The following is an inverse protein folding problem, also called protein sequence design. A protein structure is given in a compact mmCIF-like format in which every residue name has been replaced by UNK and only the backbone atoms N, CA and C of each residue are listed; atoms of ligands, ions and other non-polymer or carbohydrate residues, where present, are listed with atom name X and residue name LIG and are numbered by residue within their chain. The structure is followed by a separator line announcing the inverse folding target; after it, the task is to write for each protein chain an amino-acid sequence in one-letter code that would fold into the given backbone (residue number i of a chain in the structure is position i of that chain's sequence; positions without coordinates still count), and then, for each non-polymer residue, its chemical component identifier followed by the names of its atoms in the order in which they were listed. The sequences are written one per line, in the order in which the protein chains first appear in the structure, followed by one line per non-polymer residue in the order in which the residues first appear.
data_IF_036947542003
#
_entry.id   IF_036947542003
#
_cell.length_a   1.000
_cell.length_b   1.000
_cell.length_c   1.000
_cell.angle_alpha   90.00
_cell.angle_beta   90.00
_cell.angle_gamma   90.00
#
_symmetry.space_group_name_H-M   'P 1'
#
loop_
_entity.id
_entity.type
_entity.pdbx_description
1 polymer ?
#
# COMPACT_ATOMS: atom_id res chain seq x y z
N UNK A 1 -16.71 14.89 -31.23
CA UNK A 1 -15.79 14.71 -29.82
C UNK A 1 -14.48 13.60 -29.88
N UNK A 2 -13.20 14.98 -30.12
CA UNK A 2 -12.36 14.26 -30.93
C UNK A 2 -10.97 14.73 -29.85
N UNK A 3 -11.00 15.32 -28.53
CA UNK A 3 -10.34 15.98 -27.77
C UNK A 3 -9.40 14.61 -26.86
N UNK A 4 -9.75 13.59 -26.36
CA UNK A 4 -9.71 12.80 -25.18
C UNK A 4 -8.33 12.03 -26.14
N UNK A 5 -8.54 11.32 -27.00
CA UNK A 5 -7.01 11.11 -27.87
C UNK A 5 -5.93 12.01 -27.75
N UNK A 6 -5.64 13.24 -28.02
CA UNK A 6 -4.70 14.01 -27.70
C UNK A 6 -3.47 14.01 -26.74
N UNK A 7 -4.52 14.03 -25.21
CA UNK A 7 -4.23 13.80 -23.79
C UNK A 7 -3.29 12.68 -23.89
N UNK A 8 -3.81 11.24 -24.01
CA UNK A 8 -3.09 10.19 -23.68
C UNK A 8 -1.58 10.41 -24.10
N UNK A 9 -1.44 10.55 -25.95
CA UNK A 9 -0.30 11.01 -26.16
C UNK A 9 0.93 12.17 -25.50
N UNK A 10 0.29 12.82 -24.92
CA UNK A 10 1.18 13.79 -23.73
C UNK A 10 1.55 13.22 -22.46
N UNK A 11 0.47 12.67 -22.25
CA UNK A 11 0.73 11.99 -20.68
C UNK A 11 2.07 11.02 -21.04
N UNK A 12 1.73 10.06 -21.99
CA UNK A 12 2.87 8.76 -22.99
C UNK A 12 4.36 9.76 -23.07
N UNK A 13 3.83 10.55 -23.77
CA UNK A 13 5.19 11.59 -23.93
C UNK A 13 6.49 12.22 -22.93
N UNK A 14 5.15 12.92 -21.38
CA UNK A 14 6.18 13.36 -21.04
C UNK A 14 6.45 12.15 -19.89
N UNK A 15 6.06 10.72 -19.49
CA UNK A 15 6.40 9.64 -18.79
C UNK A 15 7.49 9.13 -19.38
N UNK A 16 7.39 9.12 -20.93
CA UNK A 16 9.16 8.96 -22.02
C UNK A 16 9.89 9.42 -21.40
N UNK A 17 9.55 11.14 -21.39
CA UNK A 17 10.92 12.23 -21.68
C UNK A 17 11.44 12.30 -19.82
N UNK A 18 10.60 11.61 -18.84
CA UNK A 18 11.22 11.73 -17.59
C UNK A 18 11.91 10.52 -17.48
N UNK A 19 11.32 9.01 -17.68
CA UNK A 19 12.25 8.04 -18.08
C UNK A 19 13.32 8.07 -19.00
N UNK A 20 13.23 8.51 -19.70
CA UNK A 20 14.18 9.05 -19.95
C UNK A 20 15.59 9.86 -19.68
N UNK A 21 15.34 10.73 -19.65
CA UNK A 21 15.87 11.84 -18.45
C UNK A 21 17.16 11.08 -17.27
N UNK A 22 16.37 10.61 -16.79
CA UNK A 22 16.53 9.46 -15.62
C UNK A 22 17.75 8.25 -16.04
N UNK A 23 17.33 7.39 -17.60
CA UNK A 23 18.58 6.63 -17.87
C UNK A 23 19.73 6.49 -18.26
N UNK A 24 19.76 8.13 -18.13
CA UNK A 24 21.39 8.22 -18.63
C UNK A 24 22.23 9.26 -17.90
N UNK A 25 22.74 8.69 -16.48
CA UNK A 25 23.58 8.40 -15.82
C UNK A 25 24.63 8.11 -15.73
N UNK A 26 25.55 8.97 -16.82
CA UNK A 26 26.55 8.54 -16.52
C UNK A 26 27.29 8.35 -15.58
N UNK A 27 27.93 7.78 -14.66
CA UNK A 27 28.78 7.73 -13.43
C UNK A 27 29.50 8.94 -13.22
N UNK A 28 28.71 10.08 -13.38
CA UNK A 28 30.17 11.17 -12.90
C UNK A 28 31.02 10.59 -11.63
N UNK A 29 32.31 10.80 -11.68
CA UNK A 29 33.05 10.59 -10.41
C UNK A 29 32.37 10.98 -9.07
N UNK A 30 31.98 10.60 -7.75
CA UNK A 30 30.88 10.92 -7.09
C UNK A 30 32.18 12.20 -6.49
N UNK A 31 31.50 13.45 -5.99
CA UNK A 31 31.83 14.65 -5.57
C UNK A 31 32.27 13.93 -4.56
N UNK A 32 33.37 14.47 -3.57
CA UNK A 32 34.32 13.74 -1.60
C UNK A 32 32.53 14.68 -1.67
N UNK A 33 32.03 13.94 -0.57
CA UNK A 33 31.11 13.95 0.33
C UNK A 33 31.17 15.00 1.06
N UNK A 34 30.85 16.76 1.36
CA UNK A 34 30.83 17.22 2.29
C UNK A 34 30.53 16.80 3.75
N UNK A 35 31.74 17.19 4.58
CA UNK A 35 31.34 16.18 5.66
C UNK A 35 29.93 16.80 6.43
N UNK A 36 29.63 16.14 6.95
CA UNK A 36 28.40 15.55 6.96
C UNK A 36 28.12 17.25 8.38
N UNK A 37 26.77 17.99 7.40
CA UNK A 37 26.72 18.58 8.90
C UNK A 37 26.87 18.26 10.50
N UNK A 38 27.26 18.62 11.56
CA UNK A 38 27.22 18.69 13.03
C UNK A 38 25.35 18.46 12.99
N UNK A 39 25.57 17.25 13.70
CA UNK A 39 23.91 16.71 14.20
C UNK A 39 23.38 17.60 14.52
N UNK A 40 22.48 18.63 14.24
CA UNK A 40 21.61 19.42 15.92
C UNK A 40 21.05 18.85 15.68
N UNK A 41 21.11 18.44 17.34
CA UNK A 41 20.29 18.40 18.61
C UNK A 41 18.82 18.98 18.04
N UNK A 42 17.94 18.45 17.36
CA UNK A 42 16.67 18.73 17.06
C UNK A 42 16.10 18.83 18.52
N UNK A 43 15.59 20.59 18.68
CA UNK A 43 14.91 20.50 19.66
C UNK A 43 13.55 19.83 19.53
N UNK A 44 13.41 19.45 21.14
CA UNK A 44 11.81 18.64 21.04
C UNK A 44 11.03 19.51 20.38
N UNK A 45 9.80 18.71 19.89
CA UNK A 45 8.69 19.56 19.32
C UNK A 45 7.68 19.58 20.22
N UNK A 46 7.68 20.91 20.19
CA UNK A 46 6.17 21.65 21.64
C UNK A 46 5.59 20.63 21.65
N UNK A 47 5.08 20.56 23.16
CA UNK A 47 4.06 19.42 23.31
C UNK A 47 3.06 20.44 23.38
N UNK A 48 3.01 21.89 22.75
CA UNK A 48 1.51 23.05 22.92
C UNK A 48 1.00 22.47 21.55
N UNK A 49 -0.25 22.64 21.45
CA UNK A 49 -0.72 22.28 20.07
C UNK A 49 -0.43 23.74 19.57
N UNK A 50 -0.39 23.45 18.58
CA UNK A 50 -0.32 24.85 18.19
C UNK A 50 -1.43 25.25 17.37
N UNK A 51 -2.03 26.30 18.41
CA UNK A 51 -3.16 27.14 18.25
C UNK A 51 -2.72 27.79 16.42
N UNK A 52 -3.79 27.17 16.29
CA UNK A 52 -3.47 27.75 14.95
C UNK A 52 -4.27 29.27 14.48
N UNK A 53 -4.92 29.68 15.08
CA UNK A 53 -5.60 30.82 15.70
C UNK A 53 -4.20 31.95 16.12
N UNK A 54 -3.34 31.44 16.55
CA UNK A 54 -2.60 32.41 17.29
C UNK A 54 -1.18 32.56 16.37
N UNK A 55 -1.07 31.78 15.02
CA UNK A 55 -0.14 32.01 14.37
C UNK A 55 -0.82 32.79 13.11
N UNK A 56 0.12 33.86 12.86
CA UNK A 56 -0.16 34.56 11.27
C UNK A 56 -0.55 33.57 10.46
N UNK A 57 -1.51 33.11 9.77
CA UNK A 57 -1.68 32.70 8.19
C UNK A 57 -0.91 32.60 7.88
N UNK A 58 0.80 31.75 7.40
CA UNK A 58 1.39 31.90 6.25
C UNK A 58 0.99 32.04 5.08
N UNK A 59 1.25 33.62 4.16
CA UNK A 59 1.16 34.46 3.22
C UNK A 59 1.53 33.24 2.31
N UNK A 60 0.51 32.94 1.55
CA UNK A 60 0.54 31.92 0.19
C UNK A 60 1.26 32.08 -0.74
N UNK A 61 2.66 32.02 -1.34
CA UNK A 61 3.64 32.53 -1.86
C UNK A 61 2.47 32.95 -3.66
N UNK A 62 2.75 33.98 -3.97
CA UNK A 62 2.11 34.89 -5.25
C UNK A 62 2.08 34.06 -6.10
N UNK A 63 3.57 33.53 -6.35
CA UNK A 63 3.66 32.78 -7.92
C UNK A 63 3.94 31.71 -7.85
N UNK A 64 2.42 30.56 -7.40
CA UNK A 64 2.32 28.90 -7.75
C UNK A 64 2.48 28.77 -8.94
N UNK A 65 3.57 28.69 -9.77
CA UNK A 65 3.34 28.43 -11.20
C UNK A 65 3.09 27.10 -11.28
N UNK A 66 2.26 26.12 -10.67
CA UNK A 66 1.95 25.17 -10.74
C UNK A 66 0.15 25.34 -10.74
N UNK A 67 -0.37 26.26 -10.14
CA UNK A 67 -1.55 26.62 -9.86
C UNK A 67 -2.07 27.57 -11.34
N UNK A 68 -0.90 27.93 -11.61
CA UNK A 68 -1.62 28.77 -13.02
C UNK A 68 -1.57 28.39 -14.65
N UNK A 69 -1.50 26.48 -14.48
CA UNK A 69 -1.79 25.59 -15.27
C UNK A 69 -3.10 25.30 -14.95
N UNK A 70 -3.84 25.03 -16.04
CA UNK A 70 -5.31 23.98 -16.43
C UNK A 70 -5.69 23.01 -15.09
N UNK A 71 -6.52 22.58 -14.38
CA UNK A 71 -6.53 21.46 -13.73
C UNK A 71 -6.15 20.10 -14.35
N UNK A 72 -6.50 19.77 -16.03
CA UNK A 72 -6.61 18.80 -16.58
C UNK A 72 -4.63 18.60 -16.35
N UNK A 73 -3.64 19.46 -16.81
CA UNK A 73 -2.09 19.69 -16.77
C UNK A 73 -1.72 19.15 -15.14
N UNK A 74 -2.21 19.78 -13.51
CA UNK A 74 -2.41 19.75 -12.86
C UNK A 74 -2.28 18.12 -12.09
N UNK A 75 -3.72 17.69 -13.02
CA UNK A 75 -3.58 16.45 -12.05
C UNK A 75 -3.00 15.26 -13.54
N UNK A 76 -2.43 15.72 -14.28
CA UNK A 76 -1.09 14.74 -15.34
C UNK A 76 -0.16 15.16 -14.19
N UNK A 77 0.46 15.83 -13.87
CA UNK A 77 1.76 15.86 -12.64
C UNK A 77 1.23 15.32 -11.87
N UNK A 78 0.16 15.03 -10.67
CA UNK A 78 0.00 14.66 -9.72
C UNK A 78 0.30 13.22 -9.77
N UNK A 79 -0.56 12.80 -11.07
CA UNK A 79 -0.54 11.17 -11.62
C UNK A 79 0.83 11.06 -11.79
N UNK A 80 1.64 12.04 -12.42
CA UNK A 80 3.08 10.98 -12.27
C UNK A 80 3.81 11.02 -10.92
N UNK A 81 3.66 12.10 -10.46
CA UNK A 81 4.48 12.72 -9.28
C UNK A 81 4.11 11.64 -8.10
N UNK A 82 2.80 11.25 -8.05
CA UNK A 82 2.15 10.46 -7.13
C UNK A 82 1.89 9.28 -7.15
N UNK A 83 1.32 8.41 -8.24
CA UNK A 83 0.70 7.35 -8.45
C UNK A 83 1.27 6.39 -8.68
N UNK A 84 0.85 5.03 -9.00
CA UNK A 84 1.21 3.99 -9.36
C UNK A 84 2.56 3.30 -8.57
N UNK A 85 2.37 4.10 -7.46
CA UNK A 85 3.45 3.31 -6.19
C UNK A 85 2.91 2.35 -5.36
N UNK A 86 3.49 1.45 -4.66
CA UNK A 86 3.25 0.39 -3.54
C UNK A 86 4.09 1.30 -2.26
N UNK A 87 2.92 1.80 -1.51
CA UNK A 87 3.95 2.75 0.00
C UNK A 87 3.54 1.53 0.98
N UNK A 88 4.60 1.15 1.31
CA UNK A 88 4.73 0.15 2.27
C UNK A 88 5.10 1.23 3.65
N UNK A 89 3.42 0.88 4.74
CA UNK A 89 3.40 1.46 6.00
C UNK A 89 4.30 0.69 6.87
N UNK A 90 4.89 0.72 7.62
CA UNK A 90 5.55 0.22 9.07
C UNK A 90 5.53 0.91 10.00
N UNK A 91 5.21 0.17 11.28
CA UNK A 91 5.62 0.49 12.85
C UNK A 91 7.26 0.99 12.85
N UNK A 92 7.25 1.89 13.36
CA UNK A 92 8.60 2.13 13.73
C UNK A 92 8.85 2.73 15.12
N UNK A 93 9.06 1.68 16.29
CA UNK A 93 9.20 2.77 17.97
C UNK A 93 10.19 3.70 17.91
N UNK A 94 9.84 5.23 17.86
CA UNK A 94 10.30 6.34 18.17
C UNK A 94 10.11 6.84 19.77
N UNK A 95 10.55 6.84 20.93
CA UNK A 95 10.81 6.80 22.35
C UNK A 95 9.71 7.11 22.81
N UNK A 96 9.38 5.07 22.69
CA UNK A 96 8.37 4.45 23.47
C UNK A 96 6.57 5.06 22.79
N UNK A 97 6.85 5.70 21.20
CA UNK A 97 5.94 5.61 20.75
C UNK A 97 5.69 4.73 19.45
N UNK A 98 4.77 3.74 18.86
CA UNK A 98 4.27 3.98 17.51
C UNK A 98 4.48 5.11 16.39
N UNK A 99 5.29 4.88 15.55
CA UNK A 99 5.11 5.89 14.79
C UNK A 99 5.24 4.91 13.23
N UNK A 100 4.37 5.56 12.29
CA UNK A 100 4.44 5.43 11.26
C UNK A 100 5.67 5.81 10.25
N UNK A 101 6.54 4.74 9.40
CA UNK A 101 7.44 4.69 8.88
C UNK A 101 6.44 4.40 7.12
N UNK A 102 6.69 5.60 6.20
CA UNK A 102 6.34 5.24 4.62
C UNK A 102 7.44 4.97 4.07
N UNK A 103 7.75 4.00 3.34
CA UNK A 103 8.34 3.35 2.23
C UNK A 103 8.24 2.31 0.93
N UNK A 104 8.47 3.35 -0.17
CA UNK A 104 8.05 2.96 -1.48
C UNK A 104 8.74 1.46 -1.70
N UNK A 105 8.19 0.62 -2.34
CA UNK A 105 8.96 -0.49 -2.82
C UNK A 105 8.00 -0.93 -4.23
N UNK A 106 8.82 -1.71 -5.50
CA UNK A 106 8.58 -2.02 -6.34
C UNK A 106 7.68 -3.73 -5.97
N UNK A 107 6.75 -4.10 -6.08
CA UNK A 107 6.18 -5.66 -5.81
C UNK A 107 6.54 -6.38 -7.02
N UNK A 108 7.13 -5.74 -8.08
CA UNK A 108 7.28 -6.75 -9.31
C UNK A 108 8.84 -7.06 -9.29
N UNK A 109 9.50 -5.66 -8.51
CA UNK A 109 11.03 -5.48 -8.55
C UNK A 109 12.10 -7.38 -8.07
N UNK A 110 12.38 -7.63 -8.45
CA UNK A 110 13.39 -9.23 -8.33
C UNK A 110 13.57 -8.80 -6.37
N UNK A 111 12.54 -9.80 -5.80
CA UNK A 111 12.46 -9.79 -4.21
C UNK A 111 13.78 -10.65 -3.86
N UNK A 112 14.60 -11.36 -4.73
CA UNK A 112 15.44 -11.71 -4.46
C UNK A 112 16.73 -11.69 -3.41
N UNK A 113 16.60 -10.33 -4.08
CA UNK A 113 17.81 -9.53 -3.17
C UNK A 113 17.59 -8.86 -1.73
N UNK A 114 16.09 -9.17 -1.27
CA UNK A 114 16.38 -9.12 0.07
C UNK A 114 16.85 -9.77 1.54
N UNK A 115 18.18 -9.76 1.65
CA UNK A 115 18.22 -10.86 2.21
C UNK A 115 17.62 -11.41 3.59
N UNK A 116 17.53 -12.10 4.04
CA UNK A 116 16.47 -12.76 4.86
C UNK A 116 16.86 -12.23 6.35
N UNK A 117 18.30 -12.06 6.70
CA UNK A 117 19.38 -11.52 7.80
C UNK A 117 18.33 -9.87 8.29
N UNK A 118 17.29 -9.23 7.62
CA UNK A 118 16.68 -8.33 8.72
C UNK A 118 16.87 -7.18 8.52
N UNK A 119 18.17 -7.34 7.37
CA UNK A 119 19.27 -5.28 7.56
C UNK A 119 17.90 -4.86 6.40
N UNK A 120 16.92 -4.99 6.52
CA UNK A 120 15.95 -3.56 5.63
C UNK A 120 16.44 -2.62 5.85
N UNK A 121 17.85 -2.17 6.35
CA UNK A 121 18.41 -0.77 6.29
C UNK A 121 19.24 -0.68 4.93
N UNK A 122 19.48 -1.29 4.17
CA UNK A 122 20.52 -1.59 3.29
C UNK A 122 20.23 -1.59 1.91
N UNK A 123 19.02 -1.74 1.57
CA UNK A 123 18.22 -1.16 0.60
C UNK A 123 18.83 0.65 0.04
N UNK A 124 19.77 0.68 -0.30
CA UNK A 124 19.88 2.25 -0.54
C UNK A 124 18.87 2.46 -1.49
N UNK A 125 18.04 3.03 -0.24
CA UNK A 125 16.34 3.80 -1.11
C UNK A 125 17.01 5.23 -2.11
N UNK A 126 16.85 4.59 -3.26
CA UNK A 126 17.19 5.58 -4.58
C UNK A 126 16.44 6.54 -4.23
N UNK A 127 16.96 8.03 -3.81
CA UNK A 127 16.73 9.01 -3.11
C UNK A 127 15.73 10.09 -4.08
N UNK A 128 15.66 9.11 -5.27
CA UNK A 128 14.22 9.46 -6.46
C UNK A 128 13.17 8.71 -6.42
N UNK A 129 13.38 7.47 -5.14
CA UNK A 129 11.97 7.00 -4.86
C UNK A 129 10.79 7.83 -4.00
N UNK A 130 11.74 8.26 -2.53
CA UNK A 130 10.53 9.41 -1.76
C UNK A 130 9.65 9.92 -2.90
N UNK A 131 8.54 9.68 -1.50
CA UNK A 131 7.25 10.19 -2.25
C UNK A 131 7.57 11.92 -2.26
N UNK A 132 7.61 12.70 -3.41
CA UNK A 132 7.11 14.19 -3.03
C UNK A 132 6.33 14.49 -2.04
N UNK A 133 6.71 14.39 -0.69
CA UNK A 133 5.64 14.93 0.04
C UNK A 133 5.71 16.80 0.13
N UNK A 134 7.06 16.82 0.04
CA UNK A 134 7.04 18.42 -0.54
C UNK A 134 5.82 18.94 -1.73
N UNK A 135 5.37 18.46 -2.33
CA UNK A 135 4.48 18.83 -3.60
C UNK A 135 3.37 18.68 -2.46
N UNK A 136 3.00 17.64 -1.92
CA UNK A 136 1.38 17.89 -0.64
C UNK A 136 1.63 18.56 -0.34
N UNK A 137 2.45 19.89 0.63
CA UNK A 137 3.31 20.70 1.67
C UNK A 137 3.11 21.86 0.75
N UNK A 138 3.11 22.04 -0.01
CA UNK A 138 3.36 23.19 -1.34
C UNK A 138 1.98 24.46 -0.63
N UNK A 139 1.32 24.18 -0.93
CA UNK A 139 0.20 24.90 -0.14
C UNK A 139 -1.52 24.32 -0.44
N UNK A 140 -2.29 25.01 0.03
CA UNK A 140 -3.93 24.04 0.65
C UNK A 140 -4.65 23.74 -0.66
N UNK A 141 -4.66 24.29 -1.65
CA UNK A 141 -5.01 23.60 -2.86
C UNK A 141 -4.79 22.73 -3.50
N UNK A 142 -3.04 22.36 -3.50
CA UNK A 142 -2.35 21.47 -4.58
C UNK A 142 -2.83 20.10 -3.17
N UNK A 143 -2.67 20.55 -1.79
CA UNK A 143 -3.20 19.47 -1.16
C UNK A 143 -4.52 18.55 -1.70
N UNK A 144 -5.58 19.65 -1.73
CA UNK A 144 -6.63 19.16 -1.84
C UNK A 144 -7.00 18.24 -3.13
N UNK A 145 -6.34 18.77 -4.01
CA UNK A 145 -6.44 18.49 -5.48
C UNK A 145 -5.77 16.92 -5.64
N UNK A 146 -4.71 17.02 -4.93
CA UNK A 146 -3.40 15.80 -5.50
C UNK A 146 -3.59 15.00 -4.18
N UNK A 147 -4.42 14.86 -3.18
CA UNK A 147 -4.91 14.06 -2.02
C UNK A 147 -5.68 12.60 -2.21
N UNK A 148 -7.00 13.15 -3.42
CA UNK A 148 -7.66 12.21 -4.08
C UNK A 148 -7.03 11.79 -4.73
N UNK A 149 -5.98 12.20 -5.78
CA UNK A 149 -5.65 11.48 -6.52
C UNK A 149 -4.28 10.17 -6.09
N UNK A 150 -3.81 10.65 -4.62
CA UNK A 150 -2.50 10.11 -4.40
C UNK A 150 -3.26 8.59 -3.66
N UNK A 151 -4.69 8.95 -2.77
CA UNK A 151 -4.93 7.72 -1.99
C UNK A 151 -5.85 6.95 -3.49
N UNK A 152 -6.62 7.52 -4.47
CA UNK A 152 -7.13 6.27 -5.32
C UNK A 152 -6.16 5.65 -6.42
N UNK A 153 -4.86 5.90 -6.42
CA UNK A 153 -4.17 5.25 -7.17
C UNK A 153 -2.84 4.74 -7.27
N UNK A 154 -2.55 4.96 -5.36
CA UNK A 154 -1.48 4.53 -4.69
C UNK A 154 -2.01 3.23 -4.33
N UNK A 155 -1.40 2.15 -4.48
CA UNK A 155 -1.88 0.78 -3.25
C UNK A 155 -0.93 0.98 -2.18
N UNK A 156 -1.64 1.10 -0.89
CA UNK A 156 -1.10 1.00 0.15
C UNK A 156 -0.52 -0.33 1.17
N UNK A 157 0.30 -0.46 1.64
CA UNK A 157 0.87 -1.76 2.40
C UNK A 157 0.96 -1.80 3.46
N UNK A 158 0.15 -2.51 4.29
CA UNK A 158 0.06 -2.51 5.45
C UNK A 158 0.89 -3.78 6.38
N UNK A 159 1.46 -4.37 7.52
CA UNK A 159 1.10 -5.42 8.29
C UNK A 159 0.17 -5.51 8.42
N UNK A 160 -0.62 -6.98 8.55
CA UNK A 160 -1.56 -7.37 9.43
C UNK A 160 -1.68 -7.40 11.17
N UNK A 161 -0.09 -7.63 11.45
CA UNK A 161 -0.34 -7.26 13.00
C UNK A 161 -0.49 -5.22 12.67
N UNK A 162 -0.94 -4.70 13.79
CA UNK A 162 -1.03 -3.40 14.19
C UNK A 162 -1.69 -2.54 13.05
N UNK A 163 -3.02 -3.46 11.88
CA UNK A 163 -3.32 -2.24 10.66
C UNK A 163 -4.15 -1.18 11.21
N UNK A 164 -5.06 -1.73 12.39
CA UNK A 164 -6.17 -0.61 12.93
C UNK A 164 -5.56 0.59 13.65
N UNK A 165 -3.96 0.70 14.34
CA UNK A 165 -3.42 1.09 14.77
C UNK A 165 -2.50 2.12 13.94
N UNK A 166 -1.79 1.21 13.22
CA UNK A 166 -1.41 2.03 11.97
C UNK A 166 -1.60 2.33 10.82
N UNK A 167 -3.09 2.53 10.52
CA UNK A 167 -3.85 3.11 9.94
C UNK A 167 -4.02 4.04 10.21
N UNK A 168 -5.03 4.49 11.18
CA UNK A 168 -4.91 5.51 12.29
C UNK A 168 -3.73 6.41 12.29
N UNK A 169 -2.47 6.22 12.54
CA UNK A 169 -1.29 6.95 12.96
C UNK A 169 -0.50 7.37 11.49
N UNK A 170 -0.93 6.49 10.43
CA UNK A 170 -0.45 7.23 9.15
C UNK A 170 -1.28 7.90 8.05
N UNK A 171 -2.68 7.64 7.83
CA UNK A 171 -3.37 7.94 7.02
C UNK A 171 -4.55 8.63 7.31
N UNK A 172 -4.75 8.03 8.83
CA UNK A 172 -6.30 8.31 9.46
C UNK A 172 -7.32 8.56 8.38
N UNK A 173 -8.67 7.83 9.66
CA UNK A 173 -10.24 7.38 9.12
C UNK A 173 -10.62 8.34 8.26
N UNK A 174 -10.36 9.44 7.89
CA UNK A 174 -11.24 10.56 6.80
C UNK A 174 -10.60 9.70 5.06
N UNK A 175 -9.63 9.09 5.47
CA UNK A 175 -8.61 8.50 4.23
C UNK A 175 -9.56 7.16 3.38
N UNK A 176 -10.26 6.50 4.26
CA UNK A 176 -11.09 5.20 3.93
C UNK A 176 -12.17 5.50 3.04
N UNK A 177 -12.51 6.76 2.67
CA UNK A 177 -13.19 6.92 1.30
C UNK A 177 -13.03 6.96 0.17
N UNK A 178 -11.22 7.20 0.38
CA UNK A 178 -10.58 7.80 -0.95
C UNK A 178 -9.82 6.09 -1.24
N UNK A 179 -9.83 5.80 -0.87
CA UNK A 179 -8.49 4.23 -0.74
C UNK A 179 -9.35 3.05 -1.23
N UNK A 180 -8.27 3.20 -2.67
CA UNK A 180 -9.28 1.95 -3.48
C UNK A 180 -8.54 0.99 -4.10
N UNK A 181 -7.22 0.90 -3.18
CA UNK A 181 -6.14 -0.08 -3.57
C UNK A 181 -5.66 -0.58 -1.95
N UNK A 182 -5.36 -1.56 -1.55
CA UNK A 182 -4.90 -2.12 -0.50
C UNK A 182 -4.40 -3.59 -0.74
N UNK A 183 -2.83 -3.45 0.37
CA UNK A 183 -2.48 -4.41 0.51
C UNK A 183 -1.98 -5.25 1.90
N UNK A 184 -2.38 -6.13 2.12
CA UNK A 184 -2.01 -6.49 3.78
C UNK A 184 -0.97 -7.66 3.82
N UNK A 185 -0.09 -7.24 4.53
CA UNK A 185 0.70 -8.14 4.07
C UNK A 185 1.28 -9.23 5.72
N UNK A 186 0.87 -10.69 5.90
CA UNK A 186 1.52 -11.26 7.33
C UNK A 186 2.79 -11.32 7.50
N UNK A 187 3.69 -10.29 7.96
CA UNK A 187 4.64 -10.29 8.76
C UNK A 187 5.27 -12.04 9.41
N UNK A 188 6.12 -12.47 8.13
CA UNK A 188 6.70 -14.06 9.21
C UNK A 188 7.60 -13.68 10.40
N UNK A 189 7.08 -14.36 11.16
CA UNK A 189 7.44 -14.68 12.48
C UNK A 189 8.36 -15.80 12.94
N UNK A 190 10.11 -15.51 13.07
CA UNK A 190 10.73 -16.77 13.00
C UNK A 190 10.79 -17.32 14.39
N UNK A 191 9.94 -18.49 14.46
CA UNK A 191 10.21 -19.84 15.61
C UNK A 191 8.48 -20.00 16.14
N UNK A 192 7.18 -18.95 15.59
CA UNK A 192 6.42 -19.06 16.44
C UNK A 192 5.59 -19.55 15.24
N UNK A 193 4.50 -20.71 15.72
CA UNK A 193 3.17 -21.20 14.80
C UNK A 193 2.50 -19.90 14.59
N UNK A 194 2.20 -19.09 13.74
CA UNK A 194 1.28 -18.32 13.54
C UNK A 194 0.27 -18.90 13.46
N UNK A 195 -0.85 -19.13 14.43
CA UNK A 195 -1.84 -19.55 14.16
C UNK A 195 -2.69 -18.90 13.18
N UNK A 196 -2.97 -19.36 11.74
CA UNK A 196 -3.72 -18.22 11.10
C UNK A 196 -5.02 -18.28 11.23
N UNK A 197 -5.75 -18.95 12.05
CA UNK A 197 -6.93 -18.40 12.82
C UNK A 197 -6.97 -18.46 14.06
N UNK A 198 -5.89 -17.36 14.46
CA UNK A 198 -5.65 -16.07 15.73
C UNK A 198 -6.37 -15.41 15.59
N UNK A 199 -7.81 -15.56 16.52
CA UNK A 199 -8.83 -14.64 16.52
C UNK A 199 -8.17 -13.31 16.63
N UNK A 200 -6.93 -13.24 16.40
CA UNK A 200 -6.92 -11.72 17.36
C UNK A 200 -6.51 -10.57 15.86
N UNK A 201 -5.99 -11.21 15.16
CA UNK A 201 -5.37 -10.42 14.08
C UNK A 201 -6.65 -10.14 13.32
N UNK A 202 -7.79 -10.85 12.79
CA UNK A 202 -8.28 -10.89 11.51
C UNK A 202 -9.12 -9.58 11.35
N UNK A 203 -9.75 -9.91 13.46
CA UNK A 203 -10.98 -8.87 13.63
C UNK A 203 -10.55 -7.54 13.82
N UNK A 204 -9.79 -7.45 13.84
CA UNK A 204 -8.95 -5.73 13.70
C UNK A 204 -8.80 -5.42 12.14
N UNK A 205 -8.50 -6.11 11.51
CA UNK A 205 -8.07 -5.89 9.99
C UNK A 205 -9.59 -5.90 9.13
N UNK A 206 -10.16 -6.51 9.09
CA UNK A 206 -11.75 -6.99 8.69
C UNK A 206 -12.79 -5.85 8.35
N UNK A 207 -12.66 -5.73 9.80
CA UNK A 207 -13.80 -4.79 10.09
C UNK A 207 -13.54 -3.00 9.29
N UNK A 208 -12.01 -2.97 9.34
CA UNK A 208 -11.56 -1.62 8.95
C UNK A 208 -11.76 -1.51 7.25
N UNK A 209 -11.31 -3.15 7.09
CA UNK A 209 -11.15 -2.92 5.31
C UNK A 209 -12.83 -3.34 4.16
N UNK A 210 -14.10 -3.13 5.37
CA UNK A 210 -15.74 -2.79 5.20
C UNK A 210 -16.00 -1.75 5.40
N UNK A 211 -15.01 -0.83 5.96
CA UNK A 211 -15.46 0.80 5.87
C UNK A 211 -14.71 1.73 5.21
N UNK A 212 -14.57 0.33 3.49
CA UNK A 212 -13.86 0.96 2.78
C UNK A 212 -14.87 1.20 1.36
N UNK A 213 -15.90 1.89 1.00
CA UNK A 213 -16.70 1.32 0.16
C UNK A 213 -16.16 1.56 -1.08
N UNK A 214 -15.33 2.05 -1.48
CA UNK A 214 -14.75 2.64 -3.18
C UNK A 214 -13.59 1.32 -3.31
N UNK A 215 -12.96 0.47 -2.17
CA UNK A 215 -12.16 -0.50 -2.79
C UNK A 215 -11.86 -1.71 -3.34
N UNK A 216 -11.27 -0.93 -4.57
CA UNK A 216 -11.40 -1.99 -5.95
C UNK A 216 -10.34 -3.02 -5.92
N UNK A 217 -9.22 -3.15 -5.03
CA UNK A 217 -8.07 -3.63 -5.30
C UNK A 217 -7.92 -3.90 -3.84
N UNK A 218 -7.58 -5.63 -3.42
CA UNK A 218 -7.22 -5.79 -2.33
C UNK A 218 -6.15 -7.14 -2.39
N UNK A 219 -4.66 -7.37 -1.88
CA UNK A 219 -4.10 -7.94 -2.12
C UNK A 219 -3.98 -8.54 -0.53
N UNK A 220 -3.82 -9.60 -0.39
CA UNK A 220 -3.27 -10.45 0.75
C UNK A 220 -2.02 -11.34 0.65
N UNK A 221 -0.71 -10.98 1.22
CA UNK A 221 0.26 -11.47 1.22
C UNK A 221 1.26 -12.03 2.59
N UNK A 222 0.72 -13.32 2.34
CA UNK A 222 1.38 -14.02 3.79
C UNK A 222 2.55 -14.57 3.71
N UNK A 223 3.53 -13.82 2.56
CA UNK A 223 5.37 -13.52 2.67
C UNK A 223 5.50 -15.33 2.55
N UNK A 224 6.71 -15.40 2.41
CA UNK A 224 7.54 -16.64 3.17
C UNK A 224 7.25 -17.37 3.95
N UNK A 225 6.05 -17.42 5.17
CA UNK A 225 5.16 -18.33 6.20
C UNK A 225 5.44 -19.62 5.97
N UNK A 226 6.74 -20.22 7.09
CA UNK A 226 7.14 -21.14 6.67
C UNK A 226 5.57 -22.02 7.04
N UNK A 227 4.87 -22.41 6.51
CA UNK A 227 3.61 -23.46 6.31
C UNK A 227 4.34 -25.03 6.63
N UNK A 228 4.61 -25.24 7.89
CA UNK A 228 4.84 -26.64 7.93
C UNK A 228 3.88 -27.14 8.10
N UNK A 229 3.67 -28.24 6.55
CA UNK A 229 2.83 -28.87 6.11
C UNK A 229 2.09 -29.76 6.98
N UNK A 230 1.79 -29.69 7.86
CA UNK A 230 1.22 -30.23 9.04
C UNK A 230 -0.31 -30.28 9.55
N UNK A 231 -0.71 -28.89 9.52
CA UNK A 231 -2.38 -29.33 9.53
C UNK A 231 -3.46 -27.88 8.78
N UNK A 232 -2.93 -26.85 7.98
CA UNK A 232 -3.54 -26.24 7.71
C UNK A 232 -3.92 -25.98 6.39
N UNK A 233 -2.57 -26.41 5.44
CA UNK A 233 -2.49 -26.76 4.13
C UNK A 233 -2.45 -28.35 3.74
N UNK A 234 -2.10 -28.91 4.89
CA UNK A 234 -1.31 -30.26 4.53
C UNK A 234 -2.60 -31.65 4.28
N UNK A 235 -3.82 -31.04 4.44
CA UNK A 235 -5.13 -31.62 4.10
C UNK A 235 -5.21 -30.80 2.45
N UNK A 236 -5.28 -31.25 1.54
CA UNK A 236 -5.05 -30.64 0.10
C UNK A 236 -5.98 -29.25 -0.04
N UNK A 237 -7.64 -29.50 0.51
CA UNK A 237 -8.06 -27.93 0.65
C UNK A 237 -7.68 -26.82 1.91
N UNK A 238 -7.48 -26.09 0.89
CA UNK A 238 -7.49 -24.44 2.02
C UNK A 238 -8.87 -24.12 2.56
N UNK A 239 -9.11 -24.69 3.82
CA UNK A 239 -9.84 -24.67 4.45
C UNK A 239 -10.74 -23.43 4.03
N UNK A 240 -11.21 -22.71 3.44
CA UNK A 240 -12.49 -21.87 2.85
C UNK A 240 -13.23 -21.59 4.00
N UNK A 241 -13.53 -22.63 4.82
CA UNK A 241 -14.30 -22.38 6.47
C UNK A 241 -14.15 -21.94 7.19
N UNK A 242 -12.46 -21.13 7.26
CA UNK A 242 -11.80 -20.87 8.32
C UNK A 242 -12.17 -18.91 8.67
N UNK A 243 -12.23 -18.61 9.87
CA UNK A 243 -12.76 -17.07 10.32
C UNK A 243 -12.31 -16.53 9.13
N UNK A 244 -11.39 -16.11 8.96
CA UNK A 244 -10.47 -15.18 8.28
C UNK A 244 -10.84 -15.49 6.68
N UNK A 245 -11.12 -16.61 5.96
CA UNK A 245 -12.11 -16.67 4.83
C UNK A 245 -13.26 -16.30 4.54
N UNK A 246 -14.11 -16.59 5.32
CA UNK A 246 -15.25 -15.98 5.43
C UNK A 246 -15.22 -14.46 5.37
N UNK A 247 -14.11 -13.46 6.20
CA UNK A 247 -13.96 -12.35 6.47
C UNK A 247 -13.72 -11.79 4.94
N UNK A 248 -12.62 -12.47 4.12
CA UNK A 248 -12.54 -11.85 2.78
C UNK A 248 -13.14 -11.68 2.26
N UNK A 249 -13.96 -13.59 2.39
CA UNK A 249 -14.98 -13.40 1.26
C UNK A 249 -16.41 -13.06 1.46
N UNK A 250 -16.40 -12.35 2.49
CA UNK A 250 -17.57 -11.32 2.40
C UNK A 250 -17.37 -9.68 2.16
N UNK A 251 -16.26 -9.45 1.94
CA UNK A 251 -15.75 -8.19 0.91
C UNK A 251 -16.66 -8.15 -0.52
N UNK A 252 -16.88 -7.22 -0.95
CA UNK A 252 -17.67 -6.82 -2.31
C UNK A 252 -17.01 -5.57 -3.16
N UNK A 253 -17.27 -5.24 -4.13
CA UNK A 253 -17.15 -4.27 -5.08
C UNK A 253 -15.81 -4.59 -5.52
N UNK A 254 -14.93 -5.54 -5.02
CA UNK A 254 -13.61 -5.78 -5.79
C UNK A 254 -13.77 -5.98 -7.41
N UNK A 255 -12.45 -5.41 -7.68
CA UNK A 255 -12.19 -5.20 -8.99
C UNK A 255 -10.73 -6.16 -9.28
N UNK A 256 -10.13 -6.51 -8.20
CA UNK A 256 -8.85 -7.07 -8.34
C UNK A 256 -8.94 -7.87 -6.73
N UNK A 257 -8.45 -8.90 -7.14
CA UNK A 257 -8.17 -9.52 -6.05
C UNK A 257 -7.09 -10.54 -5.96
N UNK A 258 -6.15 -10.21 -5.35
CA UNK A 258 -4.76 -11.38 -5.34
C UNK A 258 -4.44 -11.86 -3.80
N UNK A 259 -4.14 -13.18 -4.10
CA UNK A 259 -3.42 -13.91 -2.65
C UNK A 259 -2.29 -14.79 -3.12
N UNK A 260 -1.19 -14.49 -2.59
CA UNK A 260 0.05 -14.54 -2.55
C UNK A 260 0.55 -15.36 -1.35
N UNK A 261 0.70 -17.06 -1.45
CA UNK A 261 0.87 -17.94 -0.08
C UNK A 261 1.91 -18.71 -0.66
N UNK A 262 3.10 -18.33 -0.09
CA UNK A 262 4.75 -19.17 -0.73
C UNK A 262 4.85 -20.57 0.21
N UNK A 263 4.18 -21.70 -0.86
CA UNK A 263 4.66 -22.66 0.51
C UNK A 263 6.15 -22.68 0.69
N UNK A 264 6.23 -23.58 1.24
CA UNK A 264 7.66 -24.83 1.85
C UNK A 264 7.69 -26.10 1.37
N UNK A 265 9.16 -25.86 0.17
CA UNK A 265 9.12 -27.26 -0.55
C UNK A 265 8.24 -27.91 -0.88
N UNK A 266 7.94 -28.21 -2.43
CA UNK A 266 6.91 -29.34 -2.39
C UNK A 266 5.26 -29.16 -2.58
N UNK A 267 4.62 -27.60 -2.31
CA UNK A 267 3.36 -27.20 -3.64
C UNK A 267 4.13 -27.09 -4.71
N UNK A 268 3.13 -27.10 -5.63
CA UNK A 268 3.30 -26.62 -7.11
C UNK A 268 2.73 -25.30 -7.27
N UNK A 269 3.50 -24.53 -7.72
CA UNK A 269 2.82 -23.32 -7.75
C UNK A 269 1.43 -23.04 -8.57
N UNK A 270 1.21 -24.01 -9.64
CA UNK A 270 -0.06 -24.06 -10.02
C UNK A 270 -1.38 -24.37 -8.70
N UNK A 271 -0.92 -24.82 -7.75
CA UNK A 271 -2.09 -25.17 -6.30
C UNK A 271 -2.00 -23.43 -5.81
N UNK A 272 -1.00 -22.81 -5.58
CA UNK A 272 -1.17 -21.30 -5.38
C UNK A 272 -2.30 -20.60 -6.28
N UNK A 273 -2.11 -20.74 -8.02
CA UNK A 273 -2.98 -20.37 -8.42
C UNK A 273 -4.43 -20.65 -8.55
N UNK A 274 -4.46 -21.64 -8.40
CA UNK A 274 -5.67 -22.59 -8.10
C UNK A 274 -6.41 -22.09 -6.97
N UNK A 275 -6.13 -21.78 -5.63
CA UNK A 275 -6.60 -21.48 -4.69
C UNK A 275 -7.35 -20.22 -4.64
N UNK A 276 -5.85 -18.85 -5.31
CA UNK A 276 -6.25 -17.19 -5.64
C UNK A 276 -7.45 -17.34 -6.70
N UNK A 277 -7.14 -17.95 -7.89
CA UNK A 277 -8.00 -18.36 -8.68
C UNK A 277 -10.18 -18.81 -7.88
N UNK A 278 -10.08 -19.73 -7.05
CA UNK A 278 -11.14 -19.89 -6.43
C UNK A 278 -11.59 -18.62 -5.80
N UNK A 279 -10.84 -17.62 -4.98
CA UNK A 279 -11.22 -16.78 -3.84
C UNK A 279 -11.83 -15.25 -5.04
N UNK A 280 -10.99 -15.53 -6.28
CA UNK A 280 -11.10 -14.65 -7.36
C UNK A 280 -12.79 -14.76 -7.65
N UNK A 281 -13.06 -15.96 -8.31
CA UNK A 281 -14.74 -16.50 -8.63
C UNK A 281 -15.56 -16.16 -7.75
N UNK A 282 -15.62 -16.67 -6.19
CA UNK A 282 -16.04 -15.89 -5.22
C UNK A 282 -15.88 -14.41 -5.40
N UNK A 283 -15.07 -13.64 -5.76
CA UNK A 283 -14.93 -12.29 -4.66
C UNK A 283 -15.22 -11.09 -5.91
N UNK A 284 -15.00 -11.64 -7.10
CA UNK A 284 -14.38 -11.01 -8.12
C UNK A 284 -15.72 -10.35 -9.05
N UNK A 285 -16.26 -9.21 -9.47
CA UNK A 285 -17.28 -8.69 -10.88
C UNK A 285 -18.16 -9.16 -10.72
N UNK A 286 -19.28 -8.64 -11.51
CA UNK A 286 -20.51 -8.95 -11.46
C UNK A 286 -20.93 -10.42 -11.02
N UNK A 287 -21.90 -10.86 -10.21
CA UNK A 287 -22.60 -12.07 -9.84
C UNK A 287 -21.83 -12.73 -8.36
N UNK A 288 -20.59 -11.58 -8.36
CA UNK A 288 -19.88 -12.00 -6.70
C UNK A 288 -20.89 -12.40 -5.65
N UNK A 289 -22.21 -11.35 -5.41
CA UNK A 289 -22.73 -11.77 -4.31
C UNK A 289 -23.56 -13.04 -4.45
N UNK A 290 -23.99 -13.22 -5.64
CA UNK A 290 -24.70 -14.87 -5.40
C UNK A 290 -24.00 -15.49 -5.74
N UNK A 291 -22.50 -15.53 -5.88
CA UNK A 291 -21.49 -16.69 -6.10
C UNK A 291 -21.37 -16.82 -4.54
N UNK A 292 -21.29 -16.26 -3.70
CA UNK A 292 -21.03 -16.06 -2.37
C UNK A 292 -21.71 -16.68 -1.50
N UNK A 293 -22.98 -16.11 -1.55
CA UNK A 293 -24.10 -16.92 -1.17
C UNK A 293 -24.62 -17.98 -1.65
N UNK A 294 -23.88 -18.56 -2.93
CA UNK A 294 -24.31 -20.13 -3.08
C UNK A 294 -23.31 -21.03 -2.42
N UNK A 295 -22.21 -20.26 -2.17
CA UNK A 295 -20.83 -21.07 -1.40
C UNK A 295 -21.38 -20.92 -0.10
N UNK A 296 -22.22 -20.31 0.67
CA UNK A 296 -22.74 -20.03 1.98
C UNK A 296 -23.55 -21.07 2.13
N UNK A 297 -24.71 -21.33 1.22
CA UNK A 297 -25.59 -22.75 1.38
C UNK A 297 -25.13 -24.14 1.07
N UNK A 298 -23.88 -24.17 0.28
CA UNK A 298 -24.00 -25.39 -0.20
C UNK A 298 -22.81 -26.01 1.29
N UNK A 299 -21.84 -25.07 2.25
CA UNK A 299 -21.69 -25.27 3.09
C UNK A 299 -22.45 -25.43 4.43
N UNK A 300 -23.83 -24.78 4.58
CA UNK A 300 -24.61 -24.86 5.43
C UNK A 300 -24.83 -26.07 5.32
N UNK A 301 -25.15 -26.96 3.94
CA UNK A 301 -26.07 -28.40 3.74
C UNK A 301 -24.70 -29.51 3.92
N UNK A 302 -23.16 -28.98 3.91
CA UNK A 302 -22.27 -29.99 4.39
C UNK A 302 -21.52 -30.08 5.59
N UNK A 303 -22.71 -29.34 6.71
CA UNK A 303 -22.05 -29.62 8.18
C UNK A 303 -22.76 -30.50 8.87
#
# INVERSE_FOLDING_TARGET
MPSRFRFKSLALRLKSLLKARFRHGRVAPRPTTPPSPPRVNMTPLPMSRIDIHDKPLAEQPQSCLLLDLPLELRECIYDAALCGRWIRIKAEEKQNRLVSRWSWFDPFGNAEDIDEAGDTDSLKSDPTAEIPISLLLTCRQVHIEALPILYQRTTFCFPALNFDSLFDASLGRYSLLNIRRLSIYVPYMYGGSYDFDDQSTWPTVFPLIHKMPHLESLALDFGKTIFTASGFFADSEVKMHTVWAHAVLSIRGLRHFRLSIKFVEGVSPEREREIEQRFQRLMVGPGADERYQAFLEDWLQGK
#
